data_IF_622687096897
#
_entry.id   IF_622687096897
#
_cell.length_a   1.000
_cell.length_b   1.000
_cell.length_c   1.000
_cell.angle_alpha   90.00
_cell.angle_beta   90.00
_cell.angle_gamma   90.00
#
_symmetry.space_group_name_H-M   'P 1'
#
loop_
_entity.id
_entity.type
_entity.pdbx_description
1 polymer ?
#
# COMPACT_ATOMS: atom_id res chain seq x y z
N UNK A 1 -9.12 -61.22 75.64
CA UNK A 1 -9.59 -62.11 74.86
C UNK A 1 -10.97 -61.21 73.93
N UNK A 2 -10.37 -60.85 72.81
CA UNK A 2 -11.27 -59.98 71.66
C UNK A 2 -12.18 -60.80 71.44
N UNK A 3 -13.39 -60.42 71.37
CA UNK A 3 -14.90 -61.48 70.79
C UNK A 3 -14.97 -61.48 69.15
N UNK A 4 -14.69 -62.62 69.00
CA UNK A 4 -14.33 -63.36 67.55
C UNK A 4 -15.40 -62.60 66.64
N UNK A 5 -16.82 -61.71 67.24
CA UNK A 5 -17.23 -61.42 66.49
C UNK A 5 -16.61 -59.56 65.75
N UNK A 6 -16.27 -59.33 66.61
CA UNK A 6 -15.23 -57.79 66.24
C UNK A 6 -14.31 -58.29 65.17
N UNK A 7 -14.02 -59.47 65.47
CA UNK A 7 -12.90 -59.73 64.50
C UNK A 7 -13.23 -59.92 63.20
N UNK A 8 -14.55 -60.54 62.59
CA UNK A 8 -15.53 -60.94 61.76
C UNK A 8 -15.92 -59.23 61.31
N UNK A 9 -16.68 -58.76 61.98
CA UNK A 9 -17.16 -57.45 61.51
C UNK A 9 -15.87 -56.68 61.03
N UNK A 10 -14.87 -56.56 61.64
CA UNK A 10 -13.43 -55.78 61.16
C UNK A 10 -12.87 -56.68 59.93
N UNK A 11 -13.19 -57.93 59.81
CA UNK A 11 -12.20 -58.20 58.37
C UNK A 11 -13.41 -58.06 57.31
N UNK A 12 -14.79 -58.02 57.66
CA UNK A 12 -15.98 -57.33 56.48
C UNK A 12 -15.67 -56.30 55.90
N UNK A 13 -15.50 -54.96 57.07
CA UNK A 13 -15.03 -53.83 56.82
C UNK A 13 -13.84 -53.26 56.06
N UNK A 14 -12.82 -54.20 56.27
CA UNK A 14 -11.70 -53.98 55.46
C UNK A 14 -12.20 -54.90 54.02
N UNK A 15 -13.06 -55.82 53.92
CA UNK A 15 -12.63 -56.47 52.71
C UNK A 15 -14.25 -55.00 52.05
N UNK A 16 -14.61 -54.56 52.58
CA UNK A 16 -15.68 -53.82 51.75
C UNK A 16 -15.41 -52.09 51.63
N UNK A 17 -14.18 -52.08 52.32
CA UNK A 17 -13.46 -50.82 51.83
C UNK A 17 -12.86 -51.20 51.20
N UNK A 18 -12.34 -52.55 50.82
CA UNK A 18 -11.25 -52.83 49.81
C UNK A 18 -12.29 -52.87 48.25
N UNK A 19 -13.17 -53.43 48.66
CA UNK A 19 -14.01 -53.00 47.39
C UNK A 19 -14.33 -52.01 46.63
N UNK A 20 -14.85 -50.89 48.09
CA UNK A 20 -14.70 -49.41 47.28
C UNK A 20 -13.57 -48.85 47.07
N UNK A 21 -12.66 -49.31 47.71
CA UNK A 21 -11.33 -48.69 46.94
C UNK A 21 -10.94 -48.89 44.94
N UNK A 22 -10.87 -50.37 45.28
CA UNK A 22 -10.88 -50.64 43.54
C UNK A 22 -11.97 -50.19 42.75
N UNK A 23 -13.41 -50.21 43.11
CA UNK A 23 -14.41 -49.44 42.40
C UNK A 23 -13.88 -48.06 42.53
N UNK A 24 -13.52 -47.46 42.94
CA UNK A 24 -12.71 -46.01 43.09
C UNK A 24 -11.48 -45.57 42.11
N UNK A 25 -10.38 -46.59 42.26
CA UNK A 25 -9.20 -46.85 41.17
C UNK A 25 -9.55 -46.86 40.05
N UNK A 26 -10.58 -48.30 39.98
CA UNK A 26 -11.53 -48.08 38.36
C UNK A 26 -12.72 -47.15 38.07
N UNK A 27 -13.53 -46.46 38.60
CA UNK A 27 -14.00 -45.65 37.99
C UNK A 27 -13.59 -43.80 38.08
N UNK A 28 -12.61 -43.78 39.11
CA UNK A 28 -11.99 -42.69 38.65
C UNK A 28 -10.81 -42.22 37.89
N UNK A 29 -10.20 -42.91 37.13
CA UNK A 29 -9.74 -43.03 35.50
C UNK A 29 -10.75 -42.66 34.15
N UNK A 30 -11.67 -43.18 34.13
CA UNK A 30 -13.36 -43.18 33.62
C UNK A 30 -13.62 -41.86 33.70
N UNK A 31 -13.36 -41.06 34.65
CA UNK A 31 -14.10 -39.81 34.62
C UNK A 31 -12.80 -38.73 34.61
N UNK A 32 -11.87 -38.75 34.63
CA UNK A 32 -10.41 -37.94 34.25
C UNK A 32 -10.26 -37.93 33.17
N UNK A 33 -10.64 -38.91 31.95
CA UNK A 33 -10.57 -38.93 30.18
C UNK A 33 -11.45 -38.42 29.70
N UNK A 34 -12.70 -38.08 30.46
CA UNK A 34 -13.61 -37.55 29.99
C UNK A 34 -13.57 -36.01 30.33
N UNK A 35 -12.72 -35.13 30.94
CA UNK A 35 -12.14 -33.39 31.00
C UNK A 35 -11.14 -33.10 30.13
N UNK A 36 -10.59 -34.03 29.34
CA UNK A 36 -9.35 -33.83 27.90
C UNK A 36 -9.74 -34.09 27.02
N UNK A 37 -11.07 -34.41 26.86
CA UNK A 37 -12.16 -34.40 25.45
C UNK A 37 -12.74 -32.87 24.92
N UNK A 38 -13.25 -32.27 26.30
CA UNK A 38 -13.82 -30.73 25.76
C UNK A 38 -13.09 -29.88 25.94
N UNK A 39 -11.46 -29.82 26.23
CA UNK A 39 -10.73 -28.77 25.52
C UNK A 39 -10.02 -28.39 24.50
N UNK A 40 -10.32 -29.70 23.76
CA UNK A 40 -10.13 -29.65 22.74
C UNK A 40 -11.26 -29.14 21.40
N UNK A 41 -12.43 -29.37 22.24
CA UNK A 41 -13.58 -28.52 21.51
C UNK A 41 -13.67 -27.69 21.36
N UNK A 42 -13.58 -26.74 22.38
CA UNK A 42 -13.73 -25.67 22.76
C UNK A 42 -12.41 -24.54 21.84
N UNK A 43 -11.48 -25.12 22.14
CA UNK A 43 -10.18 -24.38 21.33
C UNK A 43 -10.95 -24.71 19.27
N UNK A 44 -11.44 -25.50 18.60
CA UNK A 44 -11.91 -25.64 18.00
C UNK A 44 -12.86 -24.57 17.92
N UNK A 45 -13.97 -24.98 18.11
CA UNK A 45 -14.89 -23.99 17.90
C UNK A 45 -14.20 -22.45 18.00
N UNK A 46 -13.61 -21.79 19.21
CA UNK A 46 -13.13 -20.36 19.51
C UNK A 46 -12.64 -20.45 17.83
N UNK A 47 -11.76 -20.92 16.92
CA UNK A 47 -10.90 -20.76 16.43
C UNK A 47 -11.83 -20.58 14.72
N UNK A 48 -12.76 -21.06 15.06
CA UNK A 48 -14.13 -21.52 14.03
C UNK A 48 -14.94 -20.44 14.06
N UNK A 49 -15.21 -19.73 14.95
CA UNK A 49 -16.02 -18.61 15.15
C UNK A 49 -15.28 -17.18 14.97
N UNK A 50 -13.53 -17.17 14.92
CA UNK A 50 -12.72 -16.01 14.76
C UNK A 50 -13.00 -16.43 13.18
N UNK A 51 -12.72 -17.35 12.89
CA UNK A 51 -12.37 -17.27 10.97
C UNK A 51 -13.61 -17.59 10.28
N UNK A 52 -14.89 -17.37 10.76
CA UNK A 52 -16.21 -17.26 10.37
C UNK A 52 -16.25 -15.65 10.56
N UNK A 53 -15.98 -14.52 11.43
CA UNK A 53 -15.83 -13.40 11.97
C UNK A 53 -15.29 -13.00 10.50
N UNK A 54 -13.79 -12.94 10.26
CA UNK A 54 -13.21 -12.97 9.34
C UNK A 54 -14.12 -13.01 7.91
N UNK A 55 -14.68 -14.11 7.53
CA UNK A 55 -15.25 -14.36 6.28
C UNK A 55 -16.29 -13.83 6.51
N UNK A 56 -17.03 -12.98 7.33
CA UNK A 56 -18.15 -12.25 7.60
C UNK A 56 -17.92 -10.65 7.48
N UNK A 57 -16.39 -10.54 7.42
CA UNK A 57 -16.10 -9.11 7.13
C UNK A 57 -15.25 -9.08 5.60
N UNK A 58 -15.33 -9.75 5.06
CA UNK A 58 -15.13 -9.87 3.53
C UNK A 58 -16.05 -9.56 2.18
N UNK A 59 -16.98 -9.46 2.73
CA UNK A 59 -18.36 -9.21 1.84
C UNK A 59 -18.22 -7.67 2.14
N UNK A 60 -17.77 -6.75 3.19
CA UNK A 60 -18.26 -5.56 3.86
C UNK A 60 -17.00 -4.48 3.10
N UNK A 61 -15.68 -5.48 3.26
CA UNK A 61 -14.57 -5.06 2.25
C UNK A 61 -14.82 -5.22 0.71
N UNK A 62 -15.64 -6.26 -0.05
CA UNK A 62 -15.95 -6.08 -1.65
C UNK A 62 -16.92 -5.42 -1.68
N UNK A 63 -18.06 -4.89 -0.76
CA UNK A 63 -19.03 -3.51 -1.01
C UNK A 63 -17.87 -2.16 -1.01
N UNK A 64 -17.22 -1.94 -0.35
CA UNK A 64 -16.40 -0.82 -0.32
C UNK A 64 -15.45 -0.66 -1.50
N UNK A 65 -15.03 -1.68 -1.94
CA UNK A 65 -14.29 -1.80 -3.63
C UNK A 65 -14.93 -1.66 -4.04
N UNK A 66 -16.28 -2.21 -4.43
CA UNK A 66 -16.86 -1.88 -5.41
C UNK A 66 -17.87 -0.19 -5.24
N UNK A 67 -17.85 0.08 -4.52
CA UNK A 67 -18.41 1.15 -3.92
C UNK A 67 -17.66 2.63 -4.95
N UNK A 68 -16.02 2.39 -4.19
CA UNK A 68 -14.85 2.46 -4.78
C UNK A 68 -14.73 2.91 -6.41
N UNK A 69 -15.10 1.31 -6.65
CA UNK A 69 -15.11 1.12 -8.70
C UNK A 69 -16.37 1.62 -9.13
N UNK A 70 -17.45 1.97 -8.55
CA UNK A 70 -18.76 2.64 -9.04
C UNK A 70 -18.44 4.30 -9.03
N UNK A 71 -17.77 4.32 -8.27
CA UNK A 71 -17.52 6.27 -7.93
C UNK A 71 -16.69 6.56 -9.26
N UNK A 72 -15.94 5.68 -10.18
CA UNK A 72 -14.91 6.22 -11.22
C UNK A 72 -13.65 6.93 -10.85
N UNK A 73 -13.43 7.33 -9.03
CA UNK A 73 -12.12 7.69 -9.20
C UNK A 73 -10.98 7.37 -10.57
N UNK A 74 -10.87 6.28 -11.34
CA UNK A 74 -9.50 5.65 -11.99
C UNK A 74 -10.09 6.95 -13.30
N UNK A 75 -10.92 7.36 -13.38
CA UNK A 75 -11.46 8.11 -14.61
C UNK A 75 -10.92 9.59 -14.76
N UNK A 76 -10.41 10.12 -13.49
CA UNK A 76 -9.61 11.33 -13.08
C UNK A 76 -8.22 11.40 -13.09
N UNK A 77 -7.54 10.01 -12.42
CA UNK A 77 -6.55 9.07 -12.51
C UNK A 77 -5.80 9.46 -14.12
N UNK A 78 -6.52 9.15 -14.49
CA UNK A 78 -6.15 8.79 -16.46
C UNK A 78 -6.40 10.04 -17.33
N UNK A 79 -5.19 10.41 -17.99
CA UNK A 79 -5.61 11.43 -18.87
C UNK A 79 -7.00 11.37 -19.80
N UNK A 80 -7.63 12.30 -20.17
CA UNK A 80 -9.00 12.65 -20.62
C UNK A 80 -8.86 12.16 -22.08
N UNK A 81 -7.74 12.20 -22.74
CA UNK A 81 -7.55 11.49 -24.42
C UNK A 81 -7.00 10.35 -24.22
N UNK A 82 -7.53 9.28 -25.00
CA UNK A 82 -7.09 7.65 -25.16
C UNK A 82 -6.05 7.19 -26.02
N UNK A 83 -6.29 8.75 -27.45
CA UNK A 83 -5.02 8.89 -28.38
C UNK A 83 -3.50 9.40 -27.55
N UNK A 84 -2.28 8.59 -28.16
CA UNK A 84 -1.06 8.52 -27.58
C UNK A 84 -0.47 10.00 -28.13
N UNK A 85 -0.90 10.55 -29.39
CA UNK A 85 -0.85 11.62 -29.69
C UNK A 85 -1.53 12.78 -29.61
N UNK A 86 -2.63 13.06 -28.82
CA UNK A 86 -3.54 13.80 -28.49
C UNK A 86 -3.06 13.72 -26.94
N UNK A 87 -3.35 12.97 -25.98
CA UNK A 87 -2.60 12.86 -24.71
C UNK A 87 -1.05 13.13 -24.47
N UNK A 88 0.04 12.93 -25.40
CA UNK A 88 1.17 13.87 -25.39
C UNK A 88 1.29 15.61 -25.82
N UNK A 89 0.17 15.68 -26.37
CA UNK A 89 -0.30 17.12 -26.63
C UNK A 89 -0.75 17.62 -25.11
N UNK A 90 -1.93 17.39 -24.99
CA UNK A 90 -2.16 17.46 -23.20
C UNK A 90 -1.31 17.94 -22.31
N UNK A 91 -0.49 17.16 -22.18
CA UNK A 91 0.76 17.02 -21.09
C UNK A 91 1.61 17.62 -21.41
N UNK A 92 2.23 18.11 -22.78
CA UNK A 92 2.54 19.39 -22.78
C UNK A 92 2.46 20.74 -23.26
N UNK A 93 0.87 20.86 -23.15
CA UNK A 93 0.16 22.24 -22.94
C UNK A 93 0.39 22.46 -21.08
N UNK A 94 -0.30 21.64 -20.28
CA UNK A 94 -0.37 21.16 -19.09
C UNK A 94 1.16 21.62 -18.45
N UNK A 95 1.97 21.20 -18.82
CA UNK A 95 3.40 21.54 -18.44
C UNK A 95 4.11 22.67 -18.53
N UNK A 96 3.46 23.01 -19.97
CA UNK A 96 3.96 24.19 -20.40
C UNK A 96 3.02 25.64 -19.54
N UNK A 97 2.11 25.42 -19.20
CA UNK A 97 0.84 26.05 -17.96
C UNK A 97 1.69 26.13 -16.58
N UNK A 98 1.76 25.00 -16.09
CA UNK A 98 2.70 25.05 -14.59
C UNK A 98 4.34 25.98 -14.65
N UNK A 99 4.78 25.58 -16.06
CA UNK A 99 6.04 26.28 -15.63
C UNK A 99 6.09 27.67 -15.93
N UNK A 100 4.94 27.60 -16.69
CA UNK A 100 5.11 29.39 -16.83
C UNK A 100 4.27 30.10 -15.26
N UNK A 101 3.36 29.31 -15.11
CA UNK A 101 2.97 29.78 -13.29
C UNK A 101 3.89 29.51 -12.60
N UNK A 102 5.30 29.19 -12.22
CA UNK A 102 6.28 29.05 -11.68
C UNK A 102 7.36 29.72 -11.51
N UNK A 103 6.84 30.79 -13.16
CA UNK A 103 8.31 31.62 -13.50
C UNK A 103 9.18 31.11 -13.80
N UNK A 104 9.39 29.50 -14.01
CA UNK A 104 10.57 29.09 -14.47
C UNK A 104 10.94 29.27 -15.86
N UNK A 105 11.88 29.32 -16.78
CA UNK A 105 11.85 29.45 -18.44
C UNK A 105 11.79 27.94 -18.77
N UNK A 106 10.92 27.08 -19.64
CA UNK A 106 10.71 25.84 -20.53
C UNK A 106 11.68 25.79 -21.46
N UNK A 107 12.72 25.30 -21.97
CA UNK A 107 13.55 25.40 -22.76
C UNK A 107 13.62 24.63 -24.00
N UNK A 108 13.03 22.81 -23.77
CA UNK A 108 12.09 22.29 -24.73
C UNK A 108 11.33 21.03 -24.11
N UNK A 109 10.52 20.74 -24.46
CA UNK A 109 9.72 19.44 -24.44
C UNK A 109 9.95 18.26 -25.84
N UNK A 110 9.94 16.77 -25.45
CA UNK A 110 10.10 16.07 -26.70
C UNK A 110 9.04 14.91 -26.03
N UNK A 111 7.78 15.03 -27.17
CA UNK A 111 6.99 13.63 -26.78
C UNK A 111 7.42 12.20 -26.97
N UNK A 112 7.78 11.57 -25.87
CA UNK A 112 8.07 9.75 -26.17
C UNK A 112 7.21 9.10 -25.99
N UNK A 113 6.79 8.35 -26.92
CA UNK A 113 5.70 7.12 -27.38
C UNK A 113 6.37 6.21 -26.69
N UNK A 114 5.95 5.63 -25.49
CA UNK A 114 6.07 4.66 -24.22
C UNK A 114 5.40 3.12 -24.79
N UNK A 115 6.41 2.47 -25.73
CA UNK A 115 5.72 1.53 -25.80
C UNK A 115 6.18 0.65 -24.85
N UNK A 116 5.38 0.45 -23.89
CA UNK A 116 5.33 -0.76 -23.10
C UNK A 116 5.66 -2.72 -23.34
N UNK A 117 6.62 -2.98 -23.44
CA UNK A 117 6.84 -4.12 -23.43
C UNK A 117 6.41 -4.73 -22.09
N UNK A 118 5.45 -4.88 -22.01
CA UNK A 118 4.76 -5.44 -21.07
C UNK A 118 3.40 -4.94 -19.79
N UNK A 119 3.98 -3.71 -19.88
CA UNK A 119 2.71 -2.73 -18.40
C UNK A 119 1.02 -2.87 -18.87
N UNK A 120 0.27 -3.74 -18.30
CA UNK A 120 -1.10 -3.71 -18.28
C UNK A 120 -1.77 -2.48 -18.79
N UNK A 121 -1.06 -0.70 -18.95
CA UNK A 121 -1.82 0.15 -18.65
C UNK A 121 -1.28 0.88 -19.54
N UNK A 122 -1.70 1.19 -21.12
CA UNK A 122 -0.95 2.48 -22.18
C UNK A 122 -0.54 3.63 -21.27
N UNK A 123 0.66 3.88 -21.62
CA UNK A 123 1.13 5.47 -21.38
C UNK A 123 1.93 6.04 -22.12
N UNK A 124 1.86 7.90 -22.09
CA UNK A 124 2.73 8.58 -22.65
C UNK A 124 3.33 9.61 -21.99
N UNK A 125 5.06 9.39 -22.61
CA UNK A 125 6.16 9.87 -21.97
C UNK A 125 6.22 11.65 -22.32
N UNK A 126 6.77 12.37 -21.73
CA UNK A 126 7.42 13.54 -22.08
C UNK A 126 8.18 14.30 -21.61
N UNK A 127 9.53 13.99 -22.37
CA UNK A 127 10.69 14.78 -21.81
C UNK A 127 10.88 16.12 -21.72
N UNK A 128 10.81 16.38 -20.42
CA UNK A 128 11.03 17.88 -20.29
C UNK A 128 12.20 18.36 -20.09
N UNK A 129 12.98 19.79 -20.60
CA UNK A 129 14.13 20.49 -19.94
C UNK A 129 13.61 21.96 -19.63
N UNK A 130 13.77 22.49 -18.64
CA UNK A 130 13.47 23.76 -17.95
C UNK A 130 14.84 24.24 -17.13
N UNK A 131 14.90 25.66 -17.22
CA UNK A 131 15.82 26.34 -16.43
C UNK A 131 14.89 27.17 -14.95
N UNK A 132 15.61 26.96 -14.20
CA UNK A 132 14.58 28.09 -13.39
C UNK A 132 15.78 27.94 -11.66
N UNK A 133 15.58 28.45 -10.73
CA UNK A 133 15.98 28.57 -9.69
C UNK A 133 15.82 27.46 -8.44
N UNK A 134 16.05 26.72 -7.43
CA UNK A 134 15.41 25.78 -6.83
C UNK A 134 14.42 26.28 -6.37
N UNK A 135 13.91 27.19 -5.99
CA UNK A 135 12.66 27.72 -5.20
C UNK A 135 11.61 26.65 -6.39
N UNK A 136 11.87 27.48 -7.86
CA UNK A 136 10.39 27.53 -8.74
C UNK A 136 10.68 25.84 -9.16
N UNK A 137 12.37 25.04 -8.80
CA UNK A 137 12.12 23.59 -9.26
C UNK A 137 11.07 22.86 -8.24
N UNK A 138 11.24 23.38 -7.30
CA UNK A 138 10.03 22.75 -5.98
C UNK A 138 9.05 22.85 -6.45
N UNK A 139 8.25 24.23 -6.25
CA UNK A 139 7.27 24.70 -6.54
C UNK A 139 6.63 23.59 -7.65
N UNK A 140 7.33 23.98 -8.89
CA UNK A 140 6.53 22.75 -9.97
C UNK A 140 6.62 21.02 -9.63
N UNK A 141 7.65 21.10 -9.32
CA UNK A 141 7.20 19.66 -9.05
C UNK A 141 5.98 18.93 -7.77
N UNK A 142 5.92 19.71 -7.05
CA UNK A 142 4.47 19.94 -6.11
C UNK A 142 3.89 19.89 -6.48
N UNK A 143 3.52 21.11 -7.53
CA UNK A 143 2.11 21.35 -8.47
C UNK A 143 1.93 19.98 -8.93
N UNK A 144 3.46 19.08 -9.72
CA UNK A 144 3.12 17.93 -10.79
C UNK A 144 2.58 16.96 -10.30
N UNK A 145 2.99 16.86 -8.78
CA UNK A 145 2.47 15.59 -7.75
C UNK A 145 1.39 15.84 -7.13
N UNK A 146 0.65 16.68 -6.92
CA UNK A 146 -0.70 16.97 -6.62
C UNK A 146 -1.60 17.35 -7.62
N UNK A 147 -1.13 17.12 -8.89
CA UNK A 147 -2.19 17.47 -10.36
C UNK A 147 -3.20 16.31 -10.69
N UNK A 148 -4.30 16.25 -10.84
CA UNK A 148 -5.24 15.49 -11.37
C UNK A 148 -4.95 15.47 -13.08
N UNK A 149 -5.03 14.78 -13.75
CA UNK A 149 -4.46 13.32 -13.27
C UNK A 149 -3.41 12.66 -12.81
N UNK A 150 -2.94 11.90 -12.82
CA UNK A 150 -2.01 10.91 -12.42
C UNK A 150 -0.76 10.99 -13.08
N UNK A 151 -0.11 11.51 -12.49
CA UNK A 151 1.58 12.08 -13.38
C UNK A 151 2.72 11.21 -12.80
N UNK A 152 3.49 10.57 -13.30
CA UNK A 152 4.90 10.29 -12.80
C UNK A 152 5.75 11.24 -13.48
N UNK A 153 6.90 11.32 -12.32
CA UNK A 153 7.88 12.11 -13.15
C UNK A 153 9.44 11.16 -12.65
N UNK A 154 10.09 10.83 -13.43
CA UNK A 154 11.02 9.80 -13.65
C UNK A 154 12.14 10.55 -14.15
N UNK A 155 12.95 10.16 -14.16
CA UNK A 155 14.95 10.12 -14.49
C UNK A 155 15.07 11.76 -14.34
N UNK A 156 14.93 12.60 -13.21
CA UNK A 156 15.35 13.34 -12.84
C UNK A 156 16.36 13.68 -13.15
N UNK A 157 16.95 14.58 -13.62
CA UNK A 157 18.67 15.15 -13.59
C UNK A 157 18.71 16.53 -13.36
N UNK A 158 19.52 17.15 -12.32
CA UNK A 158 19.27 18.43 -12.02
C UNK A 158 21.00 18.88 -11.78
N UNK A 159 21.51 19.59 -12.71
CA UNK A 159 22.38 19.83 -13.43
C UNK A 159 22.77 21.71 -12.42
N UNK A 160 23.78 22.61 -11.86
CA UNK A 160 23.71 23.77 -11.45
C UNK A 160 24.43 23.87 -12.83
N UNK A 161 23.86 25.53 -13.34
CA UNK A 161 24.50 26.25 -14.51
C UNK A 161 24.57 27.65 -14.11
N UNK A 162 25.51 27.70 -13.34
CA UNK A 162 25.69 29.11 -12.57
C UNK A 162 26.79 29.42 -13.80
N UNK A 163 25.99 30.66 -14.58
CA UNK A 163 26.37 31.74 -15.88
C UNK A 163 26.99 32.60 -14.58
N UNK A 164 28.17 32.45 -14.37
CA UNK A 164 29.01 33.97 -14.00
C UNK A 164 29.16 34.06 -15.39
N UNK A 165 28.38 35.68 -15.13
CA UNK A 165 28.48 37.05 -16.17
C UNK A 165 30.04 37.54 -15.89
N UNK A 166 30.86 36.91 -16.99
CA UNK A 166 31.80 37.52 -16.55
C UNK A 166 32.26 38.86 -16.88
N UNK A 167 31.52 39.64 -17.66
CA UNK A 167 31.56 40.95 -17.66
C UNK A 167 31.28 42.06 -17.00
N UNK A 168 30.59 41.14 -15.69
CA UNK A 168 29.90 41.98 -14.69
C UNK A 168 30.75 42.16 -13.54
N UNK A 169 31.42 41.59 -13.69
CA UNK A 169 32.28 41.36 -12.32
C UNK A 169 33.52 43.14 -11.85
N UNK A 170 32.23 43.63 -11.63
CA UNK A 170 33.13 45.50 -10.60
C UNK A 170 32.58 45.59 -9.63
N UNK A 171 31.88 44.24 -8.57
CA UNK A 171 31.54 44.88 -7.32
C UNK A 171 31.06 43.30 -6.92
N UNK A 172 31.80 43.34 -5.63
CA UNK A 172 31.81 42.31 -4.46
C UNK A 172 30.11 41.42 -3.93
N UNK A 173 29.03 42.47 -4.06
CA UNK A 173 27.84 41.91 -3.84
C UNK A 173 27.46 41.54 -4.92
N UNK A 174 27.38 41.08 -6.10
CA UNK A 174 27.04 40.37 -7.31
C UNK A 174 27.29 38.75 -6.83
N UNK A 175 28.21 38.55 -5.85
CA UNK A 175 28.73 37.10 -5.60
C UNK A 175 27.38 35.73 -4.88
N UNK A 176 26.20 36.91 -4.56
CA UNK A 176 24.85 36.61 -4.12
C UNK A 176 23.71 35.91 -5.55
N UNK A 177 24.65 35.92 -6.59
CA UNK A 177 23.85 35.04 -8.45
C UNK A 177 23.04 33.47 -7.78
N UNK A 178 22.05 33.63 -7.01
CA UNK A 178 21.16 32.15 -6.55
C UNK A 178 21.54 31.04 -8.41
N UNK A 179 22.32 30.29 -8.46
CA UNK A 179 22.53 29.38 -9.22
C UNK A 179 21.02 29.01 -9.98
N UNK A 180 21.72 29.31 -11.73
CA UNK A 180 20.27 28.79 -12.00
C UNK A 180 20.80 27.24 -12.15
N UNK A 181 19.69 26.66 -12.03
CA UNK A 181 19.25 24.91 -12.19
C UNK A 181 18.87 25.00 -14.09
N UNK A 182 19.63 23.88 -14.64
CA UNK A 182 19.06 22.97 -15.74
C UNK A 182 18.39 21.65 -14.75
N UNK A 183 17.16 21.44 -15.35
CA UNK A 183 16.62 20.08 -14.86
C UNK A 183 16.22 19.70 -16.48
N UNK A 184 16.37 18.60 -16.18
CA UNK A 184 15.40 17.70 -17.11
C UNK A 184 15.03 16.27 -16.27
N UNK A 185 13.73 16.21 -16.35
CA UNK A 185 12.78 14.65 -16.09
C UNK A 185 12.05 14.21 -17.08
N UNK A 186 11.43 13.28 -16.71
CA UNK A 186 10.67 12.61 -17.89
C UNK A 186 8.97 12.42 -17.00
N UNK A 187 8.42 12.64 -17.87
CA UNK A 187 6.99 12.87 -17.13
C UNK A 187 5.81 11.91 -17.81
N UNK A 188 5.11 10.77 -17.01
CA UNK A 188 4.97 10.06 -17.69
C UNK A 188 3.33 10.23 -17.22
N UNK A 189 2.02 9.82 -17.91
CA UNK A 189 0.66 10.23 -18.25
C UNK A 189 0.42 8.79 -18.70
N UNK A 190 -0.88 8.33 -17.64
CA UNK A 190 -1.68 7.06 -18.14
C UNK A 190 -3.07 7.49 -18.84
N UNK A 191 -3.34 6.93 -19.80
CA UNK A 191 -3.89 6.82 -21.32
C UNK A 191 -5.11 5.50 -20.03
N UNK A 192 -6.43 5.68 -20.47
CA UNK A 192 -7.51 4.65 -20.87
C UNK A 192 -7.23 3.94 -21.92
N UNK A 193 -7.09 2.63 -21.50
CA UNK A 193 -6.97 1.01 -22.62
C UNK A 193 -8.47 1.24 -23.55
N UNK A 194 -7.91 2.27 -24.45
CA UNK A 194 -8.87 2.48 -25.46
C UNK A 194 -8.98 1.29 -26.39
N UNK A 195 -10.33 0.83 -26.10
CA UNK A 195 -11.02 -0.46 -26.22
C UNK A 195 -10.73 -0.43 -27.85
N UNK A 196 -10.50 -1.11 -28.76
CA UNK A 196 -9.98 -1.08 -30.16
C UNK A 196 -11.69 -1.44 -30.54
N UNK A 197 -12.23 -0.54 -31.20
CA UNK A 197 -13.79 -0.82 -32.21
C UNK A 197 -13.28 -2.69 -33.01
#
# INVERSE_FOLDING_TARGET
MMPLRLRQLLAVAILVALVFLLLGVVVGPLLGQFRSGQEQIDDLEQRLAVYQRLIAELPAQEERLAELKRENPLSRLLLAESRPALAGAELQQLVGRLVGETGAQLVSTQIVTTSDGGAPVPSVGLKVHMRGETDQMVRLLYALAWHEPLLLVENVVVLSNPRVDMQRFRRAEDLKAVPSLDVTFDLKGFIAAGGTP
#
